data_IF_459856026506
#
_entry.id   IF_459856026506
#
_cell.length_a   1.000
_cell.length_b   1.000
_cell.length_c   1.000
_cell.angle_alpha   90.00
_cell.angle_beta   90.00
_cell.angle_gamma   90.00
#
_symmetry.space_group_name_H-M   'P 1'
#
loop_
_entity.id
_entity.type
_entity.pdbx_description
1 polymer ?
#
# COMPACT_ATOMS: atom_id res chain seq x y z
N UNK A 1 -22.72 -7.85 -6.32
CA UNK A 1 -22.26 -9.07 -7.10
C UNK A 1 -20.81 -8.71 -7.09
N UNK A 2 -19.76 -9.34 -6.60
CA UNK A 2 -18.06 -9.42 -6.90
C UNK A 2 -17.60 -9.36 -8.23
N UNK A 3 -16.57 -8.78 -8.21
CA UNK A 3 -15.72 -8.58 -9.73
C UNK A 3 -15.39 -10.42 -10.24
N UNK A 4 -15.35 -10.77 -11.77
CA UNK A 4 -15.64 -11.85 -12.35
C UNK A 4 -13.60 -12.14 -11.48
N UNK A 5 -13.70 -13.51 -11.18
CA UNK A 5 -11.85 -13.88 -11.64
C UNK A 5 -11.05 -13.95 -12.25
N UNK A 6 -10.05 -13.52 -12.30
CA UNK A 6 -9.52 -13.22 -13.41
C UNK A 6 -8.55 -14.18 -14.03
N UNK A 7 -8.56 -14.24 -15.74
CA UNK A 7 -7.71 -15.32 -16.09
C UNK A 7 -6.50 -15.59 -15.55
N UNK A 8 -5.87 -16.84 -15.50
CA UNK A 8 -4.89 -17.59 -15.69
C UNK A 8 -3.92 -16.58 -15.64
N UNK A 9 -2.35 -16.17 -15.66
CA UNK A 9 -1.02 -15.87 -15.84
C UNK A 9 -0.54 -16.69 -16.12
N UNK A 10 0.98 -16.80 -16.53
CA UNK A 10 1.97 -17.53 -16.63
C UNK A 10 3.30 -16.76 -15.03
N UNK A 11 3.95 -17.76 -14.44
CA UNK A 11 4.55 -17.32 -13.21
C UNK A 11 5.47 -16.38 -13.97
N UNK A 12 5.82 -16.04 -15.36
CA UNK A 12 7.31 -15.57 -15.08
C UNK A 12 6.68 -14.05 -16.03
N UNK A 13 5.49 -13.86 -16.17
CA UNK A 13 4.37 -12.37 -15.81
C UNK A 13 4.09 -11.69 -14.55
N UNK A 14 3.99 -12.92 -13.48
CA UNK A 14 3.98 -12.58 -12.44
C UNK A 14 5.45 -12.08 -11.78
N UNK A 15 6.53 -12.38 -12.23
CA UNK A 15 7.97 -12.61 -11.36
C UNK A 15 7.99 -11.04 -11.93
N UNK A 16 7.73 -10.62 -13.06
CA UNK A 16 8.29 -8.97 -13.40
C UNK A 16 7.45 -7.96 -12.19
N UNK A 17 7.18 -8.05 -11.99
CA UNK A 17 6.04 -7.25 -10.92
C UNK A 17 7.35 -7.31 -9.29
N UNK A 18 7.86 -6.18 -8.93
CA UNK A 18 8.52 -5.90 -8.18
C UNK A 18 7.26 -5.89 -6.93
N UNK A 19 7.46 -7.10 -5.89
CA UNK A 19 6.33 -6.31 -4.52
C UNK A 19 8.04 -7.01 -3.67
N UNK A 20 7.73 -5.81 -2.66
CA UNK A 20 9.25 -5.16 -1.35
C UNK A 20 7.78 -5.58 -0.44
N UNK A 21 8.32 -6.38 0.68
CA UNK A 21 8.42 -5.69 1.94
C UNK A 21 8.73 -4.30 2.34
N UNK A 22 7.75 -3.42 3.16
CA UNK A 22 8.10 -1.79 3.57
C UNK A 22 7.34 -1.84 4.37
N UNK A 23 8.25 -1.39 5.56
CA UNK A 23 7.59 -0.57 6.88
C UNK A 23 7.10 0.63 6.68
N UNK A 24 5.78 0.59 7.46
CA UNK A 24 5.78 2.03 7.12
C UNK A 24 5.64 3.04 8.55
N UNK A 25 6.19 3.88 8.05
CA UNK A 25 6.88 4.43 9.28
C UNK A 25 6.07 6.06 9.80
N UNK A 26 5.58 6.42 8.33
CA UNK A 26 4.30 7.41 8.90
C UNK A 26 3.60 8.23 7.99
N UNK A 27 1.95 7.81 9.05
CA UNK A 27 0.89 8.41 8.04
C UNK A 27 0.26 9.62 8.32
N UNK A 28 0.14 10.45 7.36
CA UNK A 28 -0.37 11.75 7.43
C UNK A 28 -1.77 11.94 5.97
N UNK A 29 -2.58 12.24 7.09
CA UNK A 29 -3.46 13.04 6.29
C UNK A 29 -3.25 13.68 5.01
N UNK A 30 -4.31 13.52 3.89
CA UNK A 30 -3.99 14.43 2.83
C UNK A 30 -5.39 15.61 2.43
N UNK A 31 -4.82 16.60 2.56
CA UNK A 31 -5.85 17.91 2.62
C UNK A 31 -7.01 17.52 1.88
N UNK A 32 -7.98 17.91 2.08
CA UNK A 32 -9.05 17.86 1.72
C UNK A 32 -9.67 16.39 0.33
N UNK A 33 -9.13 15.45 0.98
CA UNK A 33 -9.53 14.32 0.67
C UNK A 33 -9.99 13.35 1.73
N UNK A 34 -10.98 12.53 2.32
CA UNK A 34 -11.93 12.42 2.73
C UNK A 34 -11.51 10.52 2.68
N UNK A 35 -10.58 10.02 1.52
CA UNK A 35 -10.66 8.74 1.26
C UNK A 35 -9.18 8.44 1.46
N UNK A 36 -8.10 9.22 1.11
CA UNK A 36 -6.87 9.15 0.85
C UNK A 36 -6.28 9.48 2.60
N UNK A 37 -4.55 8.92 2.41
CA UNK A 37 -3.74 8.94 3.59
C UNK A 37 -2.84 8.98 2.97
N UNK A 38 -1.33 9.63 3.09
CA UNK A 38 0.00 9.16 2.74
C UNK A 38 0.64 8.45 3.74
N UNK A 39 1.24 7.06 3.00
CA UNK A 39 2.22 6.75 3.80
C UNK A 39 3.49 6.78 3.67
N UNK A 40 4.80 7.44 4.71
CA UNK A 40 6.00 7.13 4.08
C UNK A 40 6.67 5.36 4.81
N UNK A 41 7.10 4.91 3.40
CA UNK A 41 7.20 3.58 3.94
C UNK A 41 8.76 3.44 3.10
N UNK A 42 9.42 2.64 3.94
CA UNK A 42 10.86 2.20 4.26
C UNK A 42 11.10 0.59 3.71
N UNK A 43 12.02 0.57 3.00
CA UNK A 43 12.32 -0.70 2.37
C UNK A 43 13.90 -1.28 2.72
N UNK A 44 14.35 -0.25 2.97
CA UNK A 44 15.83 -0.74 3.75
C UNK A 44 16.79 0.18 3.07
N UNK A 45 16.77 0.33 1.76
CA UNK A 45 17.57 1.21 0.65
C UNK A 45 17.04 2.23 0.44
N UNK A 46 15.80 2.40 -0.09
CA UNK A 46 15.43 3.99 -0.35
C UNK A 46 13.60 3.84 0.89
N UNK A 47 13.29 5.08 0.55
CA UNK A 47 11.90 5.52 1.07
C UNK A 47 10.82 5.96 0.07
N UNK A 48 9.73 5.49 0.19
CA UNK A 48 8.79 6.32 -0.94
C UNK A 48 7.44 6.95 -0.15
N UNK A 49 6.79 8.07 -0.91
CA UNK A 49 5.39 8.22 -0.25
C UNK A 49 4.53 7.35 -1.53
N UNK A 50 3.49 6.60 -0.51
CA UNK A 50 2.43 5.98 -1.22
C UNK A 50 0.97 6.16 -0.93
N UNK A 51 -0.06 7.09 -1.64
CA UNK A 51 -0.99 7.32 -1.53
C UNK A 51 -2.03 6.41 -1.47
N UNK A 52 -2.79 5.82 -0.09
CA UNK A 52 -3.59 4.78 -0.30
C UNK A 52 -5.23 4.89 0.43
N UNK A 53 -6.04 4.87 0.27
CA UNK A 53 -7.45 4.48 0.28
C UNK A 53 -8.01 3.86 1.18
N UNK A 54 -7.37 4.55 2.51
CA UNK A 54 -7.42 2.96 3.39
C UNK A 54 -8.29 4.05 4.79
N UNK A 55 -8.61 5.03 4.43
CA UNK A 55 -9.18 6.33 5.36
C UNK A 55 -10.23 5.83 6.18
N UNK A 56 -11.53 6.16 5.19
CA UNK A 56 -12.71 5.02 5.31
C UNK A 56 -12.94 3.38 6.02
N UNK A 57 -12.00 2.81 5.35
CA UNK A 57 -11.91 1.38 5.94
C UNK A 57 -11.32 0.93 7.55
N UNK A 58 -10.85 2.47 8.34
CA UNK A 58 -10.34 2.22 9.30
C UNK A 58 -10.55 3.41 10.49
N UNK A 59 -10.86 2.71 11.61
CA UNK A 59 -11.32 3.97 12.54
C UNK A 59 -10.40 4.97 12.62
N UNK A 60 -8.59 4.38 13.34
CA UNK A 60 -7.36 4.82 12.87
C UNK A 60 -6.78 4.29 12.14
N UNK A 61 -6.26 5.06 10.67
CA UNK A 61 -5.30 4.79 9.88
C UNK A 61 -3.94 4.93 9.83
N UNK A 62 -3.74 5.31 11.42
CA UNK A 62 -2.23 5.59 11.92
C UNK A 62 -1.78 3.80 12.66
N UNK A 63 -2.98 3.15 12.93
CA UNK A 63 -2.40 1.51 13.60
C UNK A 63 -1.82 1.19 13.15
N UNK A 64 -1.78 1.23 11.55
CA UNK A 64 -0.17 0.30 10.63
C UNK A 64 0.96 1.05 10.79
N UNK A 65 1.24 1.97 11.56
CA UNK A 65 2.54 2.64 11.97
C UNK A 65 3.18 1.38 12.52
N UNK A 66 4.86 1.17 11.90
CA UNK A 66 5.42 0.43 12.80
C UNK A 66 5.03 -1.13 11.62
N UNK A 67 3.94 -1.42 11.09
CA UNK A 67 3.79 -2.35 10.76
C UNK A 67 4.73 -2.74 9.10
N UNK A 68 4.59 -3.70 8.45
CA UNK A 68 5.31 -4.06 7.30
C UNK A 68 3.77 -4.70 6.51
N UNK A 69 4.22 -3.89 5.11
CA UNK A 69 3.24 -4.46 4.31
C UNK A 69 3.80 -4.80 3.03
N UNK A 70 3.27 -5.50 1.91
CA UNK A 70 3.44 -5.67 0.35
C UNK A 70 3.47 -4.49 -0.23
N UNK A 71 4.19 -3.76 -0.80
CA UNK A 71 4.06 -2.59 -2.16
C UNK A 71 4.62 -2.67 -3.34
N UNK A 72 4.14 -2.88 -4.36
CA UNK A 72 4.50 -2.83 -5.88
C UNK A 72 5.06 -1.49 -6.01
N UNK A 73 6.51 -1.71 -5.93
CA UNK A 73 7.78 -0.56 -6.69
C UNK A 73 8.00 -0.36 -8.16
#
# INVERSE_FOLDING_TARGET
MGAPIKPTISPELLNQIDIRVGTIERVEDVPRSDKLVKLRVNFGDFQRTVLVGMKQERADPGEVVGRQALFVV
#
